data_IF_086528473024
#
_entry.id   IF_086528473024
#
_cell.length_a   1.000
_cell.length_b   1.000
_cell.length_c   1.000
_cell.angle_alpha   90.00
_cell.angle_beta   90.00
_cell.angle_gamma   90.00
#
_symmetry.space_group_name_H-M   'P 1'
#
loop_
_entity.id
_entity.type
_entity.pdbx_description
1 polymer ?
#
# COMPACT_ATOMS: atom_id res chain seq x y z
N UNK A 1 -14.31 32.49 17.58
CA UNK A 1 -14.51 31.23 16.96
C UNK A 1 -12.54 30.69 16.69
N UNK A 2 -12.12 29.97 16.64
CA UNK A 2 -11.24 29.05 16.47
C UNK A 2 -10.65 29.28 15.09
N UNK A 3 -9.98 29.16 14.65
CA UNK A 3 -9.13 28.97 13.56
C UNK A 3 -8.60 28.05 12.95
N UNK A 4 -9.35 27.01 12.84
CA UNK A 4 -8.88 25.22 11.97
C UNK A 4 -7.95 25.67 11.46
N UNK A 5 -6.58 25.71 11.23
CA UNK A 5 -5.63 25.65 10.17
C UNK A 5 -5.42 24.12 9.65
N UNK A 6 -6.31 23.94 8.25
CA UNK A 6 -6.20 23.46 7.50
C UNK A 6 -4.65 22.77 6.94
N UNK A 7 -4.61 21.42 7.61
CA UNK A 7 -3.34 20.92 7.26
C UNK A 7 -3.27 19.63 6.74
N UNK A 8 -2.31 19.06 6.31
CA UNK A 8 -2.30 17.53 5.38
C UNK A 8 -2.55 16.41 6.94
N UNK A 9 -2.44 16.96 8.06
CA UNK A 9 -2.82 16.28 9.26
C UNK A 9 -4.66 15.96 9.30
N UNK A 10 -5.09 17.51 9.23
CA UNK A 10 -6.21 17.43 9.33
C UNK A 10 -7.10 16.17 8.19
N UNK A 11 -6.64 16.86 7.15
CA UNK A 11 -6.93 16.39 5.67
C UNK A 11 -7.31 14.86 5.54
N UNK A 12 -5.99 14.22 6.50
CA UNK A 12 -6.19 13.09 6.62
C UNK A 12 -6.90 12.21 7.85
N UNK A 13 -7.64 13.39 8.29
CA UNK A 13 -8.76 12.79 9.11
C UNK A 13 -10.20 12.69 8.71
N UNK A 14 -9.80 13.95 7.91
CA UNK A 14 -11.50 13.83 7.19
C UNK A 14 -11.80 13.04 6.08
N UNK A 15 -10.60 12.85 5.35
CA UNK A 15 -10.07 11.43 4.48
C UNK A 15 -10.53 10.29 5.13
N UNK A 16 -10.08 9.58 6.59
CA UNK A 16 -10.49 8.82 7.14
C UNK A 16 -11.64 8.93 7.68
N UNK A 17 -12.46 9.37 8.11
CA UNK A 17 -13.80 9.93 8.19
C UNK A 17 -15.01 9.38 6.90
N UNK A 18 -14.09 10.26 5.64
CA UNK A 18 -15.21 10.03 4.80
C UNK A 18 -15.22 8.44 4.33
N UNK A 19 -13.93 7.89 4.38
CA UNK A 19 -13.78 6.43 3.97
C UNK A 19 -14.55 5.62 4.78
N UNK A 20 -14.77 5.49 6.06
CA UNK A 20 -15.86 4.66 7.23
C UNK A 20 -16.83 5.06 6.83
N UNK A 21 -17.53 6.21 6.23
CA UNK A 21 -18.42 6.64 6.16
C UNK A 21 -19.30 5.68 4.66
N UNK A 22 -18.85 6.37 3.68
CA UNK A 22 -18.78 5.25 2.14
C UNK A 22 -18.36 3.73 2.64
N UNK A 23 -17.64 3.11 4.03
CA UNK A 23 -18.11 1.73 4.01
C UNK A 23 -19.43 1.63 4.48
N UNK A 24 -19.62 2.02 5.49
CA UNK A 24 -21.00 2.01 5.82
C UNK A 24 -22.01 2.28 5.33
N UNK A 25 -22.05 3.34 4.15
CA UNK A 25 -23.03 3.06 3.12
C UNK A 25 -22.87 2.26 1.67
N UNK A 26 -22.12 1.47 2.08
CA UNK A 26 -22.19 0.36 0.94
C UNK A 26 -21.49 0.94 -0.96
N UNK A 27 -20.92 2.31 -0.39
CA UNK A 27 -20.47 2.76 -1.64
C UNK A 27 -19.29 2.45 -1.91
N UNK A 28 -19.06 1.95 -3.82
CA UNK A 28 -17.93 1.82 -3.87
C UNK A 28 -16.76 2.99 -4.21
N UNK A 29 -15.57 2.82 -3.54
CA UNK A 29 -14.54 3.97 -3.33
C UNK A 29 -13.22 3.46 -3.38
N UNK A 30 -12.53 4.11 -3.58
CA UNK A 30 -10.60 4.03 -3.90
C UNK A 30 -10.06 5.00 -2.69
N UNK A 31 -8.77 4.46 -1.94
CA UNK A 31 -8.26 4.72 -1.54
C UNK A 31 -6.41 4.54 -1.63
N UNK A 32 -5.55 6.16 -1.48
CA UNK A 32 -3.95 5.66 -1.69
C UNK A 32 -4.08 5.75 0.32
N UNK A 33 -3.01 4.79 0.38
CA UNK A 33 -1.64 4.73 1.79
C UNK A 33 -0.68 4.25 1.71
N UNK A 34 0.11 4.80 2.84
CA UNK A 34 1.60 4.17 2.26
C UNK A 34 1.37 2.42 3.23
N UNK A 35 -0.18 1.91 4.13
CA UNK A 35 -0.15 0.81 4.27
C UNK A 35 0.55 0.50 5.56
N UNK A 36 1.29 1.39 5.98
CA UNK A 36 2.42 0.90 7.00
C UNK A 36 2.24 0.62 8.40
N UNK A 37 0.88 0.54 8.92
CA UNK A 37 0.20 0.55 9.62
C UNK A 37 -1.47 -0.67 9.37
N UNK A 38 -1.36 -1.19 10.69
CA UNK A 38 -2.45 -2.46 11.36
C UNK A 38 -3.67 -1.95 10.97
N UNK A 39 -4.01 -1.27 10.87
CA UNK A 39 -5.75 -0.57 10.60
C UNK A 39 -5.49 -0.58 9.40
N UNK A 40 -5.27 -0.38 8.42
CA UNK A 40 -5.17 -0.76 7.02
C UNK A 40 -5.79 -2.00 6.66
N UNK A 41 -5.26 -3.27 7.21
CA UNK A 41 -5.40 -4.32 7.11
C UNK A 41 -6.60 -5.15 7.32
N UNK A 42 -6.97 -4.22 9.10
CA UNK A 42 -8.34 -4.58 9.51
C UNK A 42 -9.23 -3.63 8.28
N UNK A 43 -8.49 -2.86 7.94
CA UNK A 43 -9.88 -2.12 7.38
C UNK A 43 -10.12 -3.09 6.01
N UNK A 44 -9.29 -3.47 4.96
CA UNK A 44 -9.64 -4.58 3.99
C UNK A 44 -10.55 -5.63 5.13
N UNK A 45 -9.95 -5.96 5.87
CA UNK A 45 -11.38 -7.28 6.44
C UNK A 45 -12.47 -6.72 6.44
N UNK A 46 -12.80 -5.63 7.26
CA UNK A 46 -14.38 -5.00 7.53
C UNK A 46 -14.93 -4.72 6.63
N UNK A 47 -14.01 -4.34 5.05
CA UNK A 47 -14.19 -4.72 3.74
C UNK A 47 -15.00 -5.10 2.69
N UNK A 48 -14.00 -6.80 3.56
CA UNK A 48 -14.81 -7.88 2.58
C UNK A 48 -15.72 -8.67 3.68
N UNK A 49 -15.80 -8.18 5.12
CA UNK A 49 -16.41 -8.80 5.94
C UNK A 49 -18.04 -7.57 5.76
N UNK A 50 -18.21 -6.67 5.22
CA UNK A 50 -19.38 -5.38 4.77
C UNK A 50 -19.79 -5.98 2.99
N UNK A 51 -19.41 -7.42 2.73
CA UNK A 51 -19.98 -7.42 1.36
C UNK A 51 -19.30 -6.93 -0.08
N UNK A 52 -17.98 -6.51 0.48
CA UNK A 52 -17.10 -5.62 -0.87
C UNK A 52 -16.28 -6.37 -1.27
N UNK A 53 -16.19 -6.33 -2.61
CA UNK A 53 -15.34 -7.04 -3.89
C UNK A 53 -14.09 -5.52 -3.52
N UNK A 54 -13.16 -6.07 -3.50
CA UNK A 54 -11.78 -5.69 -2.66
C UNK A 54 -10.79 -5.76 -3.39
N UNK A 55 -9.84 -4.72 -3.88
CA UNK A 55 -8.74 -4.85 -5.05
C UNK A 55 -7.56 -4.04 -4.59
N UNK A 56 -6.52 -4.92 -3.85
CA UNK A 56 -4.99 -4.29 -3.49
C UNK A 56 -4.03 -3.98 -5.00
N UNK A 57 -3.73 -2.55 -4.68
CA UNK A 57 -2.65 -2.03 -5.94
C UNK A 57 -1.90 -1.97 -5.15
N UNK A 58 -0.47 -2.93 -4.89
CA UNK A 58 0.69 -2.58 -4.30
C UNK A 58 1.96 -2.40 -5.13
N UNK A 59 2.45 -1.03 -4.80
CA UNK A 59 4.04 -0.58 -5.56
C UNK A 59 4.47 -0.19 -4.69
N UNK A 60 5.77 -1.44 -5.08
CA UNK A 60 7.21 -1.13 -3.61
C UNK A 60 8.22 -0.96 -5.43
N UNK A 61 9.23 -0.63 -4.57
CA UNK A 61 11.06 -0.66 -4.73
C UNK A 61 11.67 -1.68 -4.38
N UNK A 62 12.50 -2.00 -4.93
CA UNK A 62 13.54 -2.45 -4.26
C UNK A 62 14.30 -2.68 -3.20
N UNK A 63 14.61 -1.07 -2.99
CA UNK A 63 15.10 -0.82 -1.87
C UNK A 63 14.75 1.07 -1.71
N UNK A 64 14.46 1.37 -0.55
CA UNK A 64 14.10 2.44 0.13
C UNK A 64 14.88 3.55 0.06
N UNK A 65 16.49 3.51 -0.20
CA UNK A 65 17.48 4.41 -0.76
C UNK A 65 16.16 4.97 -2.30
N UNK A 66 15.68 4.38 -2.95
CA UNK A 66 14.99 4.60 -4.06
C UNK A 66 14.26 5.40 -4.03
N UNK A 67 13.34 5.13 -2.88
CA UNK A 67 12.32 6.16 -2.04
C UNK A 67 13.04 7.77 -1.80
N UNK A 68 14.18 7.20 -0.95
CA UNK A 68 14.40 8.86 -0.41
C UNK A 68 14.72 9.63 -1.34
N UNK A 69 15.65 8.78 -2.93
CA UNK A 69 16.10 9.59 -3.24
C UNK A 69 14.49 10.65 -4.28
N UNK A 70 13.39 9.75 -4.76
CA UNK A 70 12.60 10.56 -5.28
C UNK A 70 11.81 11.46 -4.38
N UNK A 71 11.95 10.96 -3.07
CA UNK A 71 11.68 12.39 -1.85
C UNK A 71 12.54 13.72 -1.84
N UNK A 72 13.87 13.47 -2.07
CA UNK A 72 14.92 14.53 -2.26
C UNK A 72 14.87 15.20 -3.53
N UNK A 73 14.36 14.00 -4.84
CA UNK A 73 14.26 14.71 -6.24
C UNK A 73 12.96 15.63 -6.17
N UNK A 74 12.03 15.25 -5.45
CA UNK A 74 10.68 16.23 -5.31
C UNK A 74 10.74 17.48 -4.77
N UNK A 75 11.79 17.05 -3.31
CA UNK A 75 11.95 18.39 -2.38
C UNK A 75 12.54 19.32 -3.69
N UNK A 76 13.63 19.47 -4.26
CA UNK A 76 14.54 20.33 -4.88
C UNK A 76 13.56 20.81 -5.88
N UNK A 77 11.97 19.94 -6.56
CA UNK A 77 11.27 20.67 -7.12
C UNK A 77 9.89 21.37 -6.63
N UNK A 78 10.21 21.62 -5.24
CA UNK A 78 8.93 22.78 -4.61
C UNK A 78 8.29 21.95 -3.58
N UNK A 79 8.61 20.21 -4.11
CA UNK A 79 7.53 19.26 -3.09
C UNK A 79 7.66 19.18 -1.69
N UNK A 80 6.52 18.41 -1.34
CA UNK A 80 6.97 18.17 0.11
C UNK A 80 8.00 17.02 0.88
N UNK A 81 8.93 17.57 1.73
CA UNK A 81 9.70 16.54 2.80
C UNK A 81 9.19 15.86 3.43
N UNK A 82 9.75 14.40 3.35
CA UNK A 82 9.77 13.68 4.40
C UNK A 82 10.71 13.00 5.29
N UNK A 83 10.84 12.71 6.56
CA UNK A 83 12.70 12.44 6.86
C UNK A 83 12.30 11.11 6.56
N UNK A 84 13.89 10.77 6.08
CA UNK A 84 14.55 9.16 5.65
C UNK A 84 14.18 8.28 6.77
N UNK A 85 14.44 8.42 7.97
CA UNK A 85 13.49 7.43 8.72
C UNK A 85 12.60 6.68 8.92
N UNK A 86 11.56 7.48 8.74
CA UNK A 86 10.11 7.44 8.34
C UNK A 86 9.86 7.05 6.69
N UNK A 87 10.56 7.33 5.82
CA UNK A 87 10.39 6.78 4.33
C UNK A 87 11.14 5.14 4.99
N UNK A 88 12.06 5.11 5.68
CA UNK A 88 12.75 3.48 5.61
C UNK A 88 11.68 2.75 6.56
N UNK A 89 11.14 2.97 7.96
CA UNK A 89 10.40 2.95 8.47
C UNK A 89 9.33 2.34 7.91
N UNK A 90 8.76 2.82 6.96
CA UNK A 90 7.35 2.93 6.66
C UNK A 90 7.34 1.45 5.40
N UNK A 91 8.55 2.23 4.84
CA UNK A 91 8.55 0.61 3.56
C UNK A 91 8.87 -0.37 4.28
N UNK A 92 9.18 -0.44 5.06
CA UNK A 92 9.98 -2.35 5.98
C UNK A 92 8.08 -2.35 6.34
N UNK A 93 7.55 -1.51 7.19
CA UNK A 93 6.41 -2.13 7.53
C UNK A 93 5.78 -2.49 6.71
N UNK A 94 5.36 -1.74 5.40
CA UNK A 94 4.54 -2.05 4.69
C UNK A 94 4.40 -3.37 3.91
N UNK A 95 5.94 -3.51 3.59
CA UNK A 95 6.14 -4.94 3.23
C UNK A 95 5.73 -6.24 3.80
N UNK A 96 6.33 -5.86 5.17
CA UNK A 96 6.05 -7.21 6.41
C UNK A 96 3.90 -7.03 6.61
N UNK A 97 3.76 -6.23 6.27
CA UNK A 97 2.01 -6.14 6.14
C UNK A 97 1.12 -6.79 5.20
N UNK A 98 2.15 -6.99 3.75
CA UNK A 98 1.63 -7.06 2.79
C UNK A 98 1.06 -8.94 2.39
N UNK A 99 1.31 -9.59 2.63
CA UNK A 99 0.62 -10.77 2.83
C UNK A 99 -0.11 -10.89 3.98
N UNK A 100 -0.23 -10.44 4.64
CA UNK A 100 -1.81 -9.87 5.59
C UNK A 100 -2.84 -9.91 4.98
N UNK A 101 -2.51 -8.25 4.33
CA UNK A 101 -3.02 -7.70 3.08
C UNK A 101 -4.28 -7.91 2.27
N UNK A 102 -3.35 -9.20 1.33
CA UNK A 102 -3.55 -10.05 0.04
C UNK A 102 -4.56 -11.03 0.76
N UNK A 103 -4.38 -11.42 1.90
CA UNK A 103 -5.62 -12.51 2.63
C UNK A 103 -6.93 -11.76 2.86
N UNK A 104 -6.98 -10.64 2.97
CA UNK A 104 -8.41 -9.84 2.86
C UNK A 104 -8.40 -8.91 1.48
N UNK A 105 -8.19 -9.43 0.23
CA UNK A 105 -8.39 -9.17 -1.27
C UNK A 105 -8.78 -10.56 -1.93
N UNK A 106 -10.17 -10.03 -2.65
CA UNK A 106 -10.20 -10.76 -3.77
C UNK A 106 -9.24 -10.88 -5.41
N UNK A 107 -8.57 -9.85 -5.08
CA UNK A 107 -6.93 -9.23 -6.04
C UNK A 107 -6.61 -8.49 -5.59
N UNK A 108 -5.10 -8.76 -5.79
CA UNK A 108 -4.04 -8.50 -5.60
C UNK A 108 -2.93 -7.85 -6.93
N UNK A 109 -2.62 -6.64 -7.18
CA UNK A 109 -2.06 -6.68 -8.54
C UNK A 109 -1.00 -6.29 -7.67
N UNK A 110 0.85 -6.53 -8.20
CA UNK A 110 1.99 -5.98 -7.29
C UNK A 110 2.29 -5.71 -8.23
N UNK A 111 3.35 -4.48 -8.12
CA UNK A 111 4.25 -3.47 -8.86
C UNK A 111 5.57 -3.54 -8.92
N UNK A 112 6.30 -3.75 -9.29
CA UNK A 112 7.69 -2.75 -9.28
C UNK A 112 8.17 -1.91 -9.79
N UNK A 113 8.50 -0.73 -9.11
CA UNK A 113 8.56 0.45 -9.40
C UNK A 113 10.11 1.27 -9.39
N UNK A 114 11.00 -0.04 -9.49
CA UNK A 114 12.65 0.13 -9.32
C UNK A 114 13.33 0.86 -10.24
N UNK A 115 12.68 0.47 -11.61
CA UNK A 115 13.87 1.15 -12.87
C UNK A 115 12.61 2.26 -13.55
N UNK A 116 13.37 2.74 -14.24
CA UNK A 116 12.40 3.73 -15.47
C UNK A 116 11.00 3.14 -16.06
N UNK A 117 10.77 1.85 -16.11
CA UNK A 117 10.03 0.94 -17.10
C UNK A 117 8.79 0.43 -15.56
N UNK A 118 7.97 0.73 -15.59
CA UNK A 118 7.17 -0.09 -14.10
C UNK A 118 6.91 -1.64 -14.72
N UNK A 119 6.77 -2.23 -13.77
CA UNK A 119 6.48 -3.38 -14.57
C UNK A 119 5.48 -4.13 -13.45
N UNK A 120 4.39 -4.61 -14.13
CA UNK A 120 3.56 -5.53 -13.20
C UNK A 120 4.09 -7.13 -12.99
N UNK A 121 3.97 -7.40 -11.65
CA UNK A 121 5.29 -8.75 -11.66
C UNK A 121 3.83 -10.13 -11.26
N UNK A 122 3.26 -9.43 -9.94
CA UNK A 122 2.17 -10.73 -10.54
C UNK A 122 0.62 -10.07 -9.91
N UNK A 123 -0.17 -11.31 -10.26
CA UNK A 123 -1.17 -10.86 -10.12
C UNK A 123 -2.09 -12.38 -8.87
N UNK A 124 -2.12 -11.73 -7.78
CA UNK A 124 -3.00 -12.80 -7.09
C UNK A 124 -4.31 -12.70 -6.74
N UNK A 125 -5.36 -13.66 -6.98
CA UNK A 125 -6.57 -14.31 -7.02
C UNK A 125 -7.03 -15.01 -5.91
N UNK A 126 -8.06 -15.01 -5.21
CA UNK A 126 -8.67 -15.84 -4.29
C UNK A 126 -7.66 -15.68 -3.31
N UNK A 127 -6.88 -14.97 -2.65
CA UNK A 127 -5.86 -14.81 -1.79
C UNK A 127 -4.47 -15.60 -1.82
N UNK A 128 -4.39 -16.75 -2.81
CA UNK A 128 -3.25 -17.72 -3.23
C UNK A 128 -3.09 -17.83 -4.31
N UNK A 129 -3.72 -17.91 -5.41
CA UNK A 129 -3.68 -18.18 -6.71
C UNK A 129 -2.56 -16.61 -7.52
N UNK A 130 -1.05 -17.42 -7.76
CA UNK A 130 0.03 -15.61 -8.15
C UNK A 130 -0.22 -16.74 -9.41
N UNK A 131 -0.41 -15.57 -10.38
CA UNK A 131 -0.24 -15.44 -11.78
C UNK A 131 1.01 -14.15 -12.09
N UNK A 132 2.21 -14.37 -12.45
CA UNK A 132 3.31 -13.74 -12.44
C UNK A 132 3.09 -13.41 -14.11
N UNK A 133 3.80 -12.30 -14.08
CA UNK A 133 3.53 -11.00 -15.28
C UNK A 133 4.75 -10.62 -15.98
N UNK A 134 5.82 -10.54 -15.03
CA UNK A 134 6.81 -10.64 -15.20
C UNK A 134 7.88 -11.92 -15.58
N UNK A 135 9.33 -12.16 -16.21
CA UNK A 135 10.08 -13.08 -16.11
C UNK A 135 11.13 -12.93 -15.46
N UNK A 136 11.24 -11.33 -14.66
CA UNK A 136 12.12 -11.57 -13.64
C UNK A 136 11.27 -10.72 -12.67
N UNK A 137 11.27 -11.49 -11.58
CA UNK A 137 10.70 -10.88 -10.71
C UNK A 137 11.68 -10.65 -9.59
N UNK A 138 11.74 -9.38 -8.53
CA UNK A 138 12.78 -8.62 -7.65
C UNK A 138 12.45 -9.30 -6.43
N UNK A 139 13.83 -9.29 -5.64
CA UNK A 139 14.66 -10.38 -4.47
C UNK A 139 12.97 -9.63 -3.63
N UNK A 140 12.63 -8.25 -3.68
CA UNK A 140 11.74 -8.07 -2.36
C UNK A 140 10.32 -9.05 -2.38
N UNK A 141 10.10 -9.28 -3.36
CA UNK A 141 8.53 -10.04 -3.96
C UNK A 141 8.66 -11.26 -3.51
N UNK A 142 9.59 -11.90 -3.86
CA UNK A 142 10.59 -13.11 -2.81
C UNK A 142 9.80 -13.12 -1.59
N UNK A 143 10.66 -12.31 -1.27
CA UNK A 143 11.19 -12.10 0.75
C UNK A 143 9.90 -12.03 1.59
N UNK A 144 8.99 -11.33 0.64
CA UNK A 144 8.07 -10.57 1.44
C UNK A 144 6.82 -11.77 1.18
N UNK A 145 6.79 -12.18 0.03
CA UNK A 145 5.41 -12.65 -0.35
C UNK A 145 5.67 -14.29 -0.31
N UNK A 146 6.69 -15.10 -0.63
CA UNK A 146 6.45 -16.37 -0.98
C UNK A 146 7.18 -17.13 -0.02
N UNK A 147 8.46 -16.57 1.07
CA UNK A 147 8.83 -17.16 2.40
C UNK A 147 7.79 -17.27 3.49
N UNK A 148 7.25 -16.38 3.64
CA UNK A 148 5.66 -16.51 4.65
C UNK A 148 4.96 -17.36 4.21
N UNK A 149 4.83 -17.90 3.00
CA UNK A 149 3.77 -19.03 2.65
C UNK A 149 4.21 -20.42 3.18
N UNK A 150 5.57 -20.76 3.36
CA UNK A 150 5.73 -22.04 4.12
C UNK A 150 5.73 -22.15 5.39
N UNK A 151 5.82 -21.12 6.24
CA UNK A 151 4.93 -21.57 8.41
C UNK A 151 3.72 -21.32 8.44
N UNK A 152 2.34 -22.58 7.59
CA UNK A 152 1.04 -22.35 8.22
C UNK A 152 0.74 -23.72 7.70
#
# INVERSE_FOLDING_TARGET
>A
FFEIIVNSYFASVCADFIRHKLLELKVSFTFETVMSSEDKVVFLKKAQDAGYRTYLYFVATQDPAINISRVQNRVKLGGHSVPEDKIISRYYRSMKLLSKAIKYTDRAYIFDNSSHTKSWIAQIDNTSEITYKSSQVPQWFSQYLLEVNKVD
#
